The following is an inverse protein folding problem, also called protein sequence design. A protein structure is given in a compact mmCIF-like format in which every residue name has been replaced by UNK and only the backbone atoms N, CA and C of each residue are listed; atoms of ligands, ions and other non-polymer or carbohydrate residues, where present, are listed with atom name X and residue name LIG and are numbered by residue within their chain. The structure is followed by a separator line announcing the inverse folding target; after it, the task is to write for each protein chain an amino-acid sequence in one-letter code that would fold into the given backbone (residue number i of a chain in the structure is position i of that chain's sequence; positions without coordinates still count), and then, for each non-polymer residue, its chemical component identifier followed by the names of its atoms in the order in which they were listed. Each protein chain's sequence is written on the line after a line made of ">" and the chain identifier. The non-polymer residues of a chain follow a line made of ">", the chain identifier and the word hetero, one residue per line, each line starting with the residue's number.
data_IF_222130056108
#
_entry.id   IF_222130056108
#
_cell.length_a   1.000
_cell.length_b   1.000
_cell.length_c   1.000
_cell.angle_alpha   90.00
_cell.angle_beta   90.00
_cell.angle_gamma   90.00
#
_symmetry.space_group_name_H-M   'P 1'
#
loop_
_entity.id
_entity.type
_entity.pdbx_description
1 polymer ?
#
# COMPACT_ATOMS: atom_id res chain seq x y z
N UNK A 1 -77.81 38.77 20.53
CA UNK A 1 -78.16 39.26 22.49
C UNK A 1 -78.73 38.27 22.76
N UNK A 2 -78.26 38.34 24.25
CA UNK A 2 -78.51 37.27 25.23
C UNK A 2 -78.06 35.74 25.45
N UNK A 3 -77.87 35.02 26.38
CA UNK A 3 -77.07 35.29 27.59
C UNK A 3 -76.59 34.17 28.75
N UNK A 4 -75.85 34.44 29.28
CA UNK A 4 -75.00 32.79 29.64
C UNK A 4 -75.68 32.15 30.63
N UNK A 5 -75.54 30.87 31.43
CA UNK A 5 -76.28 30.16 32.13
C UNK A 5 -74.80 29.56 32.87
N UNK A 6 -74.28 29.96 34.17
CA UNK A 6 -73.25 29.24 34.67
C UNK A 6 -74.03 28.21 35.68
N UNK A 7 -73.44 27.27 35.75
CA UNK A 7 -73.46 25.86 36.91
C UNK A 7 -71.93 25.62 37.15
N UNK A 8 -72.10 26.55 38.09
CA UNK A 8 -71.09 26.21 39.84
C UNK A 8 -70.92 24.43 39.96
N UNK A 9 -69.54 23.78 40.29
CA UNK A 9 -69.57 22.99 41.53
C UNK A 9 -68.12 23.22 41.71
N UNK A 10 -68.00 23.32 43.30
CA UNK A 10 -67.05 23.96 44.39
C UNK A 10 -66.10 22.54 44.71
N UNK A 11 -64.84 22.52 44.94
CA UNK A 11 -64.41 22.44 46.00
C UNK A 11 -64.04 20.30 46.38
N UNK A 12 -62.76 20.05 46.87
CA UNK A 12 -61.53 20.63 47.46
C UNK A 12 -60.30 19.67 47.37
N UNK A 13 -59.26 19.54 47.34
CA UNK A 13 -58.23 19.39 48.07
C UNK A 13 -56.84 18.92 47.48
N UNK A 14 -55.55 19.13 47.72
CA UNK A 14 -55.03 19.84 47.97
C UNK A 14 -53.75 20.75 47.65
N UNK A 15 -53.18 21.62 48.38
CA UNK A 15 -52.30 23.10 47.65
C UNK A 15 -50.83 22.36 48.51
N UNK A 16 -49.91 23.08 48.09
CA UNK A 16 -49.46 24.48 47.58
C UNK A 16 -47.68 24.11 47.24
N UNK A 17 -47.75 25.21 46.59
CA UNK A 17 -45.96 26.09 46.56
C UNK A 17 -44.68 25.19 45.52
N UNK A 18 -44.65 25.76 44.76
CA UNK A 18 -43.38 27.05 44.19
C UNK A 18 -41.97 26.88 44.11
N UNK A 19 -41.36 26.05 43.00
CA UNK A 19 -39.81 27.26 43.03
C UNK A 19 -39.96 27.48 41.84
N UNK A 20 -39.78 28.65 41.01
CA UNK A 20 -39.50 29.15 39.98
C UNK A 20 -37.98 29.26 39.23
N UNK A 21 -37.08 29.29 38.26
CA UNK A 21 -36.19 29.75 37.93
C UNK A 21 -35.71 28.15 37.17
N UNK A 22 -35.00 28.57 35.93
CA UNK A 22 -34.62 29.65 34.81
C UNK A 22 -34.21 28.31 33.41
N UNK A 23 -34.27 29.17 32.37
CA UNK A 23 -34.23 30.52 31.95
C UNK A 23 -34.49 29.84 30.00
N UNK A 24 -35.84 30.50 29.89
CA UNK A 24 -35.70 30.86 28.43
C UNK A 24 -34.26 30.79 26.90
N UNK A 25 -34.88 30.25 25.92
CA UNK A 25 -35.15 30.40 24.77
C UNK A 25 -34.14 30.72 23.78
N UNK A 26 -34.45 31.09 21.96
CA UNK A 26 -33.92 29.72 21.00
C UNK A 26 -33.33 31.01 20.38
N UNK A 27 -32.69 30.39 19.22
CA UNK A 27 -32.53 30.76 17.75
C UNK A 27 -31.49 31.91 17.27
N UNK A 28 -29.99 31.31 16.87
CA UNK A 28 -29.21 32.36 16.21
C UNK A 28 -28.14 31.28 15.52
N UNK A 29 -28.61 30.94 13.78
CA UNK A 29 -28.13 31.43 13.41
C UNK A 29 -26.55 31.42 12.65
N UNK A 30 -26.59 30.47 11.32
CA UNK A 30 -25.24 30.87 10.42
C UNK A 30 -24.42 31.02 11.10
N UNK A 31 -23.32 30.41 10.70
CA UNK A 31 -21.59 30.14 10.30
C UNK A 31 -21.34 29.28 9.05
N UNK A 32 -20.96 30.09 8.15
CA UNK A 32 -19.94 29.64 7.14
C UNK A 32 -18.78 29.18 7.91
N UNK A 33 -18.12 28.39 7.70
CA UNK A 33 -16.35 28.44 7.80
C UNK A 33 -16.38 26.88 7.31
N UNK A 34 -15.06 27.12 6.20
CA UNK A 34 -14.51 25.92 5.21
C UNK A 34 -13.81 25.42 5.69
N UNK A 35 -14.21 23.91 5.61
CA UNK A 35 -13.51 22.38 5.32
C UNK A 35 -13.56 21.95 3.49
N UNK A 36 -12.70 22.81 3.20
CA UNK A 36 -12.11 22.44 1.83
C UNK A 36 -10.53 22.04 1.91
N UNK A 37 -10.18 21.08 2.83
CA UNK A 37 -8.96 20.72 2.93
C UNK A 37 -8.15 19.39 3.71
N UNK A 38 -8.68 18.02 3.23
CA UNK A 38 -7.90 16.81 3.40
C UNK A 38 -9.35 15.88 3.38
N UNK A 39 -9.98 15.66 1.76
CA UNK A 39 -10.44 14.10 1.44
C UNK A 39 -9.76 13.66 0.61
N UNK A 40 -8.61 13.31 0.11
CA UNK A 40 -8.08 12.43 -1.14
C UNK A 40 -8.84 11.29 -0.48
N UNK A 41 -9.97 10.80 -1.44
CA UNK A 41 -10.99 10.07 -1.62
C UNK A 41 -9.74 9.05 -2.02
N UNK A 42 -9.98 8.05 -0.83
CA UNK A 42 -9.20 6.39 -1.72
C UNK A 42 -10.13 6.14 -2.83
N UNK A 43 -9.56 6.20 -3.99
CA UNK A 43 -10.44 5.66 -5.35
C UNK A 43 -10.63 3.98 -5.26
N UNK A 44 -12.10 3.34 -5.00
CA UNK A 44 -12.07 1.99 -5.38
C UNK A 44 -11.00 1.45 -6.37
N UNK A 45 -10.02 0.98 -6.08
CA UNK A 45 -9.18 0.29 -6.95
C UNK A 45 -9.34 -0.01 -8.09
N UNK A 46 -9.28 1.08 -9.74
CA UNK A 46 -9.35 1.23 -11.13
C UNK A 46 -9.01 -0.06 -11.62
N UNK A 47 -8.82 -1.09 -12.40
CA UNK A 47 -8.21 -2.09 -13.48
C UNK A 47 -7.83 -0.64 -14.14
N UNK A 48 -7.09 -0.75 -14.54
CA UNK A 48 -6.24 0.35 -15.79
C UNK A 48 -6.11 -0.38 -16.99
N UNK A 49 -5.19 -1.67 -16.97
CA UNK A 49 -5.03 -2.84 -18.18
C UNK A 49 -5.43 -3.89 -17.60
N UNK A 50 -5.55 -4.74 -18.31
CA UNK A 50 -5.79 -6.10 -18.44
C UNK A 50 -5.26 -7.42 -19.31
N UNK A 51 -4.77 -8.26 -18.93
CA UNK A 51 -4.31 -8.92 -20.63
C UNK A 51 -4.58 -10.70 -19.30
N UNK A 52 -3.95 -11.87 -20.33
CA UNK A 52 -3.82 -12.91 -19.76
C UNK A 52 -2.75 -13.34 -18.47
N UNK A 53 -1.81 -12.24 -18.71
CA UNK A 53 -0.04 -12.05 -18.19
C UNK A 53 -0.20 -11.42 -17.00
N UNK A 54 -0.77 -9.99 -17.62
CA UNK A 54 -0.92 -9.00 -16.86
C UNK A 54 -2.28 -8.27 -16.18
N UNK A 55 -2.37 -7.94 -14.58
CA UNK A 55 -3.31 -6.85 -14.32
C UNK A 55 -2.48 -5.39 -14.01
N UNK A 56 -3.32 -4.14 -14.06
CA UNK A 56 -2.65 -3.40 -13.40
C UNK A 56 -3.98 -2.42 -12.72
N UNK A 57 -3.59 -2.40 -12.03
CA UNK A 57 -4.66 -1.48 -10.87
C UNK A 57 -4.01 -0.07 -10.37
N UNK A 58 -5.08 0.98 -10.67
CA UNK A 58 -4.88 2.45 -10.34
C UNK A 58 -5.29 2.55 -8.89
N UNK A 59 -4.57 2.46 -7.81
CA UNK A 59 -4.69 2.47 -6.13
C UNK A 59 -5.11 3.87 -5.33
N UNK A 60 -4.44 5.13 -6.78
CA UNK A 60 -4.11 6.43 -6.50
C UNK A 60 -4.08 7.33 -7.31
N UNK A 61 -3.74 8.43 -7.08
CA UNK A 61 -3.11 9.31 -8.29
C UNK A 61 -1.65 9.31 -9.07
N UNK A 62 -1.07 8.56 -8.21
CA UNK A 62 0.34 8.07 -8.24
C UNK A 62 0.90 7.08 -8.39
N UNK A 63 0.06 6.19 -7.47
CA UNK A 63 0.17 4.25 -7.06
C UNK A 63 -0.53 3.49 -8.10
N UNK A 64 0.13 2.56 -8.41
CA UNK A 64 -0.24 1.48 -9.60
C UNK A 64 0.05 0.38 -8.73
N UNK A 65 -0.59 -0.86 -8.45
CA UNK A 65 -0.60 -2.29 -8.53
C UNK A 65 -0.22 -2.93 -9.97
N UNK A 66 0.60 -3.35 -9.83
CA UNK A 66 0.83 -4.70 -10.95
C UNK A 66 0.92 -5.68 -10.70
N UNK A 67 0.38 -6.62 -11.43
CA UNK A 67 0.16 -8.31 -10.92
C UNK A 67 0.09 -9.41 -11.99
N UNK A 68 1.19 -9.91 -12.08
CA UNK A 68 1.57 -11.47 -12.51
C UNK A 68 0.85 -12.60 -12.05
N UNK A 69 0.82 -13.61 -12.71
CA UNK A 69 0.72 -15.12 -12.44
C UNK A 69 1.83 -16.09 -12.26
N UNK A 70 2.53 -16.52 -11.14
CA UNK A 70 3.14 -17.52 -11.30
C UNK A 70 2.42 -18.89 -11.12
N UNK A 71 2.46 -19.93 -11.94
CA UNK A 71 2.47 -21.62 -11.74
C UNK A 71 3.32 -21.83 -11.08
N UNK A 72 3.23 -22.62 -9.39
CA UNK A 72 3.82 -23.20 -8.84
C UNK A 72 3.37 -24.45 -8.70
N UNK A 73 4.44 -25.83 -8.42
CA UNK A 73 3.66 -26.70 -7.93
C UNK A 73 2.91 -26.92 -6.35
N UNK A 74 3.23 -26.37 -5.47
CA UNK A 74 2.98 -26.59 -4.15
C UNK A 74 1.84 -25.10 -3.85
N UNK A 75 1.20 -24.46 -4.43
CA UNK A 75 0.25 -23.26 -4.57
C UNK A 75 -0.72 -23.18 -5.32
N UNK A 76 -0.38 -24.09 -6.95
CA UNK A 76 -1.15 -23.34 -7.52
C UNK A 76 -0.81 -22.17 -8.79
N UNK A 77 -1.47 -21.72 -9.12
CA UNK A 77 -1.67 -20.21 -9.43
C UNK A 77 -1.61 -19.15 -8.13
N UNK A 78 -0.24 -18.24 -8.45
CA UNK A 78 -0.65 -17.30 -7.29
C UNK A 78 -0.01 -16.22 -8.32
N UNK A 79 -0.72 -15.52 -7.77
CA UNK A 79 -0.99 -13.86 -7.61
C UNK A 79 0.60 -13.33 -7.24
N UNK A 80 1.59 -12.40 -8.37
CA UNK A 80 2.54 -11.79 -7.77
C UNK A 80 2.16 -10.19 -7.75
N UNK A 81 2.58 -9.70 -7.26
CA UNK A 81 2.00 -8.21 -7.01
C UNK A 81 3.82 -7.26 -7.25
N UNK A 82 3.41 -6.32 -8.17
CA UNK A 82 4.38 -5.01 -7.47
C UNK A 82 3.27 -4.15 -7.38
N UNK A 83 5.01 -2.93 -7.51
CA UNK A 83 4.08 -1.44 -7.24
C UNK A 83 5.03 -0.80 -8.17
N UNK A 84 3.74 0.17 -9.28
CA UNK A 84 4.53 1.51 -9.96
C UNK A 84 4.03 2.47 -9.45
N UNK A 85 5.06 3.26 -9.16
CA UNK A 85 5.03 5.24 -8.61
C UNK A 85 5.14 5.95 -10.35
N UNK A 86 4.27 6.57 -10.59
CA UNK A 86 4.59 7.67 -11.19
C UNK A 86 4.52 9.21 -11.01
N UNK A 87 4.62 9.67 -11.47
CA UNK A 87 4.49 11.66 -10.88
C UNK A 87 5.37 12.29 -12.07
N UNK A 88 4.95 13.48 -12.96
CA UNK A 88 5.65 14.30 -13.92
C UNK A 88 5.80 13.73 -15.24
N UNK A 89 5.27 12.41 -15.39
CA UNK A 89 5.70 11.54 -16.58
C UNK A 89 6.70 10.72 -16.77
N UNK A 90 7.47 10.43 -15.23
CA UNK A 90 8.51 9.72 -14.98
C UNK A 90 7.79 8.44 -13.83
N UNK A 91 8.22 7.12 -14.30
CA UNK A 91 8.20 6.23 -13.43
C UNK A 91 8.95 5.21 -12.71
N UNK A 92 8.82 4.58 -11.60
CA UNK A 92 9.82 4.14 -10.88
C UNK A 92 9.19 2.44 -10.32
N UNK A 93 9.67 1.63 -10.95
CA UNK A 93 8.89 0.26 -10.29
C UNK A 93 9.60 -0.47 -9.14
N UNK A 94 8.55 -0.95 -8.78
CA UNK A 94 9.26 -2.36 -7.78
C UNK A 94 8.70 -3.34 -7.81
N UNK A 95 9.52 -4.29 -7.82
CA UNK A 95 9.52 -5.63 -8.70
C UNK A 95 9.13 -5.64 -9.88
N UNK A 96 10.35 -7.05 -10.80
CA UNK A 96 9.10 -7.01 -11.79
C UNK A 96 8.37 -8.10 -11.83
N UNK A 97 7.57 -8.15 -12.91
CA UNK A 97 6.66 -9.44 -13.35
C UNK A 97 7.52 -10.38 -13.57
N UNK A 98 6.74 -11.58 -13.19
CA UNK A 98 7.89 -12.85 -12.92
C UNK A 98 8.11 -13.82 -13.88
N UNK A 99 8.14 -12.99 -15.69
CA UNK A 99 8.79 -13.22 -16.58
C UNK A 99 8.61 -12.08 -17.32
N UNK A 100 9.89 -11.82 -18.52
CA UNK A 100 9.91 -10.98 -19.70
C UNK A 100 8.99 -10.95 -20.50
N UNK A 101 7.99 -11.96 -20.72
CA UNK A 101 6.80 -11.55 -21.33
C UNK A 101 6.27 -10.46 -20.97
N UNK A 102 5.83 -10.27 -19.71
CA UNK A 102 4.54 -9.90 -18.73
C UNK A 102 5.28 -8.93 -18.20
N UNK A 103 6.74 -8.52 -18.15
CA UNK A 103 7.33 -7.13 -18.32
C UNK A 103 7.48 -6.34 -19.45
N UNK A 104 7.50 -7.00 -20.08
CA UNK A 104 7.83 -6.04 -22.00
C UNK A 104 5.76 -5.60 -21.74
N UNK A 105 5.11 -6.16 -21.44
CA UNK A 105 3.92 -5.61 -21.33
C UNK A 105 3.68 -4.69 -20.18
N UNK A 106 4.33 -4.94 -18.99
CA UNK A 106 4.17 -4.11 -17.79
C UNK A 106 5.06 -2.48 -18.88
N UNK A 107 6.20 -2.64 -19.50
CA UNK A 107 7.36 -1.52 -20.10
C UNK A 107 6.54 -0.53 -20.79
N UNK A 108 5.42 -1.59 -21.79
CA UNK A 108 4.88 -0.72 -23.02
C UNK A 108 3.33 0.04 -22.29
N UNK A 109 2.65 -0.45 -21.24
CA UNK A 109 2.14 -0.30 -20.56
C UNK A 109 2.09 1.41 -20.24
N UNK A 110 3.52 1.78 -19.16
CA UNK A 110 4.19 2.94 -18.95
C UNK A 110 4.38 3.88 -19.72
N UNK A 111 5.33 3.43 -20.94
CA UNK A 111 5.98 3.86 -21.83
C UNK A 111 4.92 4.64 -22.57
N UNK A 112 3.86 3.72 -23.46
CA UNK A 112 3.07 3.67 -24.84
C UNK A 112 1.47 4.22 -23.82
N UNK A 113 1.19 4.07 -22.59
CA UNK A 113 -0.57 4.63 -22.16
C UNK A 113 -0.07 5.31 -21.13
N UNK A 114 0.45 5.60 -20.16
CA UNK A 114 0.73 6.26 -19.25
C UNK A 114 1.61 7.73 -19.93
N UNK A 115 2.79 7.52 -21.00
CA UNK A 115 3.39 8.03 -21.77
C UNK A 115 5.00 8.87 -20.58
N UNK A 116 5.25 7.80 -19.88
CA UNK A 116 5.92 7.96 -19.04
C UNK A 116 7.21 7.05 -19.42
N UNK A 117 8.51 7.78 -18.31
CA UNK A 117 9.74 7.46 -18.57
C UNK A 117 9.73 6.29 -17.42
N UNK A 118 10.81 5.12 -17.28
CA UNK A 118 11.02 4.31 -15.83
C UNK A 118 12.76 4.34 -16.25
N UNK A 119 12.65 5.51 -14.79
CA UNK A 119 13.73 5.54 -14.28
C UNK A 119 14.59 4.64 -13.22
N UNK A 120 13.75 3.59 -12.93
CA UNK A 120 14.26 2.45 -11.64
C UNK A 120 13.30 1.71 -12.18
N UNK A 121 14.17 0.66 -11.98
CA UNK A 121 13.42 -0.71 -11.35
C UNK A 121 14.00 -1.13 -10.18
N UNK A 122 13.56 -1.48 -9.16
CA UNK A 122 14.07 -1.75 -7.51
C UNK A 122 13.04 -3.37 -7.15
N UNK A 123 14.18 -4.53 -7.58
CA UNK A 123 13.75 -5.87 -6.87
C UNK A 123 13.53 -5.44 -5.55
N UNK A 124 12.77 -6.20 -4.45
CA UNK A 124 12.85 -5.70 -3.28
C UNK A 124 13.48 -7.19 -2.71
N UNK A 125 13.31 -7.78 -3.05
CA UNK A 125 14.24 -9.36 -2.86
C UNK A 125 15.11 -10.10 -4.23
N UNK A 126 15.69 -11.37 -3.62
CA UNK A 126 16.31 -11.62 -4.99
C UNK A 126 15.58 -13.36 -5.56
N UNK A 127 13.79 -13.35 -5.41
CA UNK A 127 12.98 -14.41 -5.58
C UNK A 127 12.69 -13.99 -6.89
N UNK A 128 12.15 -15.34 -7.85
CA UNK A 128 11.89 -15.09 -9.08
C UNK A 128 10.67 -13.73 -9.46
N UNK A 129 9.42 -13.90 -8.59
CA UNK A 129 8.75 -12.70 -8.37
C UNK A 129 9.37 -11.24 -8.11
N UNK A 130 10.50 -10.81 -8.46
CA UNK A 130 11.27 -9.89 -7.82
C UNK A 130 11.66 -9.41 -9.07
N UNK A 131 13.01 -10.28 -9.82
CA UNK A 131 14.04 -10.18 -10.95
C UNK A 131 13.32 -11.30 -11.79
N UNK A 132 12.28 -12.24 -12.45
CA UNK A 132 11.95 -12.84 -13.22
C UNK A 132 11.84 -12.45 -14.47
N UNK A 133 11.77 -11.28 -14.48
CA UNK A 133 11.80 -10.23 -15.82
C UNK A 133 12.50 -9.33 -16.23
N UNK A 134 13.57 -9.30 -15.28
CA UNK A 134 14.65 -7.95 -14.95
C UNK A 134 15.18 -7.95 -16.44
N UNK A 135 15.71 -9.34 -17.33
CA UNK A 135 16.36 -8.72 -18.44
C UNK A 135 15.70 -8.08 -19.49
N UNK A 136 14.09 -8.02 -19.49
CA UNK A 136 13.90 -7.10 -20.48
C UNK A 136 13.96 -5.37 -20.15
N UNK A 137 14.21 -5.29 -18.88
CA UNK A 137 14.33 -3.78 -18.62
C UNK A 137 15.45 -3.66 -18.45
N UNK A 138 17.07 -4.64 -18.43
CA UNK A 138 18.29 -4.49 -18.93
C UNK A 138 17.93 -3.81 -20.13
N UNK A 139 17.29 -5.05 -21.10
CA UNK A 139 17.74 -4.36 -22.85
C UNK A 139 17.02 -3.14 -22.95
N UNK A 140 15.89 -2.81 -22.20
CA UNK A 140 15.12 -1.48 -22.13
C UNK A 140 16.28 -0.19 -21.68
N UNK A 141 16.96 -0.30 -21.37
CA UNK A 141 18.16 0.45 -20.48
C UNK A 141 18.00 1.46 -19.25
N UNK A 142 16.67 0.25 -19.03
CA UNK A 142 16.07 0.92 -17.01
C UNK A 142 16.76 0.80 -16.37
N UNK A 143 17.35 1.34 -15.16
CA UNK A 143 18.19 1.47 -14.14
C UNK A 143 18.06 0.45 -13.31
N UNK A 144 18.74 -0.27 -13.02
CA UNK A 144 18.33 -1.26 -11.64
C UNK A 144 19.22 -0.84 -10.74
N UNK A 145 18.27 -0.83 -9.56
CA UNK A 145 18.71 -0.50 -7.71
C UNK A 145 18.51 -1.45 -7.22
N UNK A 146 19.11 -1.83 -6.28
CA UNK A 146 19.07 -2.95 -5.26
C UNK A 146 19.73 -3.33 -4.36
N UNK A 147 19.51 -3.49 -3.04
CA UNK A 147 21.00 -3.78 -2.26
C UNK A 147 21.78 -4.51 -2.17
N UNK A 148 23.33 -4.29 -1.44
CA UNK A 148 24.34 -4.85 -1.98
C UNK A 148 24.08 -6.34 -1.82
N UNK A 149 22.82 -6.62 -0.77
CA UNK A 149 22.85 -8.32 -0.25
C UNK A 149 21.83 -8.83 -1.14
N UNK A 150 20.94 -8.30 -2.04
CA UNK A 150 20.22 -8.99 -3.16
C UNK A 150 21.40 -8.94 -4.07
N UNK A 151 22.20 -8.54 -4.52
CA UNK A 151 22.91 -8.57 -5.53
C UNK A 151 24.08 -9.93 -5.24
N UNK A 152 24.49 -9.93 -3.80
CA UNK A 152 25.18 -10.77 -3.43
C UNK A 152 23.86 -12.43 -3.54
N UNK A 153 23.34 -12.32 -3.17
CA UNK A 153 22.16 -13.46 -3.26
C UNK A 153 22.11 -13.92 -4.96
N UNK A 154 21.64 -12.95 -6.06
CA UNK A 154 21.49 -13.38 -6.89
C UNK A 154 22.70 -13.76 -7.91
N UNK A 155 24.04 -13.36 -7.57
CA UNK A 155 25.36 -13.89 -8.01
C UNK A 155 25.21 -15.51 -7.35
N UNK A 156 25.30 -15.43 -6.02
CA UNK A 156 25.47 -16.98 -5.78
C UNK A 156 24.15 -18.15 -6.07
N UNK A 157 22.97 -17.57 -6.87
CA UNK A 157 22.29 -18.08 -7.56
C UNK A 157 22.33 -18.35 -9.12
N UNK A 158 23.65 -17.86 -9.11
CA UNK A 158 24.12 -17.92 -10.88
C UNK A 158 22.97 -16.64 -11.66
N UNK A 159 22.42 -15.84 -11.04
CA UNK A 159 21.99 -14.94 -11.83
C UNK A 159 23.15 -13.77 -12.60
N UNK A 160 23.44 -13.66 -13.65
CA UNK A 160 24.01 -12.89 -14.26
C UNK A 160 23.25 -11.74 -14.65
N UNK A 161 23.74 -9.78 -14.65
CA UNK A 161 23.50 -9.03 -15.09
C UNK A 161 24.20 -8.72 -16.44
N UNK A 162 23.20 -7.78 -16.73
CA UNK A 162 23.83 -7.61 -18.23
C UNK A 162 24.31 -6.16 -18.56
N UNK A 163 23.89 -5.92 -17.52
CA UNK A 163 24.14 -4.12 -17.17
C UNK A 163 24.65 -4.18 -15.51
N UNK A 164 25.54 -2.84 -15.30
CA UNK A 164 25.53 -2.47 -13.62
C UNK A 164 24.71 -2.35 -13.03
N UNK A 165 24.34 -3.01 -11.81
CA UNK A 165 23.03 -2.83 -11.06
C UNK A 165 23.99 -1.02 -10.32
N UNK A 166 23.10 -0.31 -10.09
CA UNK A 166 22.69 0.64 -8.81
C UNK A 166 22.62 -0.04 -7.38
N UNK A 167 23.81 -0.33 -6.79
CA UNK A 167 24.11 -0.92 -5.18
C UNK A 167 23.53 0.17 -4.03
N UNK A 168 22.83 -0.26 -3.00
CA UNK A 168 22.55 0.51 -1.83
C UNK A 168 22.94 -0.16 -0.89
N UNK A 169 23.24 0.20 -0.03
CA UNK A 169 23.15 -0.74 1.46
C UNK A 169 21.68 -0.79 2.44
N UNK A 170 21.22 0.20 3.01
CA UNK A 170 20.48 0.06 3.59
C UNK A 170 19.23 0.98 3.24
N UNK A 171 19.34 2.02 2.73
CA UNK A 171 18.12 3.06 2.12
C UNK A 171 18.46 3.69 0.91
N UNK A 172 17.75 3.90 -0.81
CA UNK A 172 17.89 4.60 -1.51
C UNK A 172 16.55 5.51 -1.42
N UNK A 173 16.62 6.54 -1.91
CA UNK A 173 16.01 7.92 -2.14
C UNK A 173 15.96 8.31 -4.01
N UNK A 174 15.50 8.41 -4.45
CA UNK A 174 14.84 8.64 -6.09
C UNK A 174 14.10 9.69 -6.62
N UNK A 175 14.75 10.54 -7.08
CA UNK A 175 13.70 11.78 -6.88
C UNK A 175 12.91 11.03 -8.47
N UNK A 176 11.21 11.44 -8.25
CA UNK A 176 10.54 10.95 -9.42
C UNK A 176 9.62 12.30 -9.64
N UNK A 177 9.75 12.94 -10.62
CA UNK A 177 9.43 14.50 -10.94
C UNK A 177 9.85 15.61 -10.16
N UNK A 178 8.91 16.04 -9.19
CA UNK A 178 9.13 16.89 -8.08
C UNK A 178 9.05 16.28 -6.73
N UNK A 179 8.78 15.07 -6.80
CA UNK A 179 8.52 13.81 -5.63
C UNK A 179 9.98 13.00 -5.45
N UNK A 180 9.42 12.55 -4.65
CA UNK A 180 10.55 11.24 -3.64
C UNK A 180 10.01 9.92 -3.57
N UNK A 181 10.53 9.06 -3.93
CA UNK A 181 9.90 7.21 -3.75
C UNK A 181 11.59 6.85 -3.01
N UNK A 182 11.06 5.94 -1.78
CA UNK A 182 12.29 4.94 -1.28
C UNK A 182 12.59 3.70 -0.88
N UNK A 183 13.68 3.49 -1.28
CA UNK A 183 13.74 2.13 -1.00
C UNK A 183 14.25 1.57 0.61
N UNK A 184 14.18 0.68 1.30
CA UNK A 184 14.93 0.59 2.72
C UNK A 184 14.82 -0.75 3.21
N UNK A 185 15.38 -1.04 4.01
CA UNK A 185 15.60 -2.54 4.29
C UNK A 185 15.56 -2.34 6.30
N UNK A 186 14.32 -2.96 6.79
CA UNK A 186 14.07 -3.07 7.80
C UNK A 186 14.69 -3.97 8.64
N UNK A 187 15.27 -5.25 8.24
CA UNK A 187 15.78 -6.29 8.51
C UNK A 187 15.20 -7.22 7.82
N UNK A 188 15.76 -8.68 8.83
CA UNK A 188 15.27 -10.36 7.55
C UNK A 188 13.80 -10.24 8.22
N UNK A 189 13.09 -11.16 6.93
CA UNK A 189 11.54 -11.65 7.72
C UNK A 189 11.20 -12.36 5.63
N UNK A 190 10.84 -12.35 5.07
CA UNK A 190 10.73 -13.48 4.00
C UNK A 190 12.02 -13.81 3.40
N UNK A 191 12.76 -13.19 3.24
CA UNK A 191 14.13 -13.26 2.69
C UNK A 191 14.86 -12.37 3.96
N UNK A 192 16.63 -12.53 3.83
CA UNK A 192 17.53 -11.89 4.54
C UNK A 192 18.03 -10.39 3.99
N UNK A 193 17.15 -10.30 2.40
CA UNK A 193 17.40 -9.05 2.15
C UNK A 193 16.23 -8.18 1.21
N UNK A 194 14.92 -8.41 2.10
CA UNK A 194 13.88 -7.82 1.81
C UNK A 194 13.71 -6.71 2.54
N UNK A 195 13.51 -5.41 0.97
CA UNK A 195 13.37 -4.21 1.77
C UNK A 195 11.90 -4.12 1.06
N UNK A 196 11.10 -2.70 1.77
CA UNK A 196 10.11 -2.12 1.20
C UNK A 196 10.50 -0.81 0.39
N UNK A 197 9.38 -0.45 -0.64
CA UNK A 197 9.15 0.79 -1.06
C UNK A 197 8.14 1.64 -0.36
N UNK A 198 8.53 3.07 -0.52
CA UNK A 198 7.70 4.16 0.28
C UNK A 198 7.33 5.52 -0.83
N UNK A 199 6.42 5.33 -1.00
CA UNK A 199 5.86 6.66 -1.18
C UNK A 199 5.22 7.83 -0.59
N UNK A 200 5.77 8.59 -0.03
CA UNK A 200 4.82 9.72 0.87
C UNK A 200 3.60 10.59 0.25
N UNK A 201 4.28 10.80 -0.82
CA UNK A 201 2.99 11.80 -1.00
C UNK A 201 1.31 10.89 -1.16
N UNK A 202 1.29 10.05 -1.41
CA UNK A 202 0.24 9.04 -1.24
C UNK A 202 -0.55 8.02 0.43
N UNK A 203 0.95 8.01 0.86
CA UNK A 203 1.37 7.31 1.90
C UNK A 203 0.94 6.17 1.56
N UNK A 204 1.90 5.18 0.96
CA UNK A 204 1.80 4.20 -0.28
C UNK A 204 3.11 3.11 0.15
N UNK A 205 2.48 2.34 0.43
CA UNK A 205 4.22 1.54 0.95
C UNK A 205 3.48 0.25 -0.03
N UNK A 206 4.60 -0.07 -0.82
CA UNK A 206 5.01 -1.83 -1.12
C UNK A 206 5.31 -2.60 -0.44
N UNK A 207 5.56 -3.58 0.51
CA UNK A 207 5.70 -4.54 1.62
C UNK A 207 6.23 -5.43 1.10
N UNK A 208 5.89 -5.88 -0.67
CA UNK A 208 6.35 -6.82 -0.85
C UNK A 208 6.28 -8.11 -0.25
N UNK A 209 6.67 -9.14 0.11
CA UNK A 209 6.45 -10.82 0.16
C UNK A 209 7.38 -11.08 1.73
N UNK A 210 7.41 -9.64 2.35
CA UNK A 210 7.86 -9.72 4.09
C UNK A 210 6.72 -9.05 4.68
N UNK A 211 5.43 -8.44 3.75
CA UNK A 211 4.09 -8.52 4.40
C UNK A 211 2.85 -9.28 3.77
N UNK A 212 2.47 -9.80 4.91
CA UNK A 212 1.29 -11.02 4.03
C UNK A 212 -0.06 -10.05 4.44
N UNK A 213 -0.92 -10.42 3.26
CA UNK A 213 -2.35 -9.98 3.36
C UNK A 213 -3.26 -10.44 4.21
N UNK A 214 -4.16 -10.25 4.40
CA UNK A 214 -5.00 -10.67 5.64
C UNK A 214 -5.70 -12.31 5.40
N UNK A 215 -5.42 -12.93 6.55
CA UNK A 215 -6.22 -14.41 6.53
C UNK A 215 -5.29 -15.62 4.91
N UNK A 216 -4.02 -14.35 4.77
CA UNK A 216 -3.01 -15.75 4.30
C UNK A 216 -2.42 -16.16 5.15
N UNK A 217 -1.77 -17.87 4.72
CA UNK A 217 -1.20 -18.61 5.29
C UNK A 217 0.44 -17.59 5.52
N UNK A 218 1.48 -18.85 6.37
CA UNK A 218 2.91 -17.94 6.04
C UNK A 218 3.94 -17.80 4.73
N UNK A 219 3.36 -18.91 4.00
CA UNK A 219 3.64 -19.42 2.43
C UNK A 219 4.87 -20.17 2.65
N UNK A 220 5.92 -19.73 1.56
CA UNK A 220 7.15 -19.77 1.53
C UNK A 220 8.23 -19.50 2.39
N UNK A 221 8.80 -20.42 3.36
CA UNK A 221 9.52 -20.45 4.45
C UNK A 221 11.07 -20.82 4.19
N UNK A 222 11.61 -21.06 3.06
CA UNK A 222 12.42 -21.79 3.06
C UNK A 222 14.01 -20.57 3.04
N UNK A 223 13.73 -19.39 2.88
CA UNK A 223 14.89 -18.47 2.64
C UNK A 223 14.11 -17.64 3.90
N UNK A 224 13.72 -18.10 4.64
CA UNK A 224 12.72 -16.96 5.68
C UNK A 224 13.60 -17.19 7.11
N UNK A 225 13.31 -16.18 7.66
CA UNK A 225 14.10 -15.71 8.91
C UNK A 225 12.89 -15.21 10.10
N UNK A 226 11.72 -16.67 10.41
CA UNK A 226 10.69 -16.27 10.84
C UNK A 226 10.97 -15.85 12.57
N UNK A 227 12.20 -16.02 12.95
CA UNK A 227 12.46 -15.34 14.54
C UNK A 227 12.84 -13.67 14.04
N UNK A 228 13.29 -13.28 13.26
CA UNK A 228 13.16 -11.38 13.02
C UNK A 228 11.90 -11.10 12.13
N UNK A 229 10.90 -12.09 11.80
CA UNK A 229 9.96 -11.47 10.96
C UNK A 229 9.14 -10.49 11.81
N UNK A 230 8.53 -10.65 12.90
CA UNK A 230 7.63 -9.79 13.49
C UNK A 230 8.14 -8.47 13.83
N UNK A 231 9.50 -8.79 14.34
CA UNK A 231 10.01 -7.36 14.85
C UNK A 231 10.38 -6.83 13.85
N UNK A 232 10.33 -7.40 12.61
CA UNK A 232 11.31 -6.20 11.16
C UNK A 232 9.97 -5.36 11.32
N UNK A 233 8.49 -6.05 10.97
CA UNK A 233 7.71 -5.84 10.82
C UNK A 233 6.36 -4.59 11.65
N UNK A 234 7.05 -4.84 12.90
CA UNK A 234 7.28 -4.02 13.61
C UNK A 234 8.24 -2.34 13.52
N UNK A 235 9.13 -2.64 13.18
CA UNK A 235 9.66 -1.55 12.85
C UNK A 235 9.20 -0.28 11.74
N UNK A 236 8.45 -1.04 10.73
CA UNK A 236 7.75 -0.89 9.45
C UNK A 236 6.57 -0.05 9.83
N UNK A 237 5.79 -0.87 10.76
CA UNK A 237 4.92 0.13 11.34
C UNK A 237 4.78 0.98 12.59
N UNK A 238 5.91 1.06 13.09
CA UNK A 238 6.31 2.18 14.27
C UNK A 238 7.04 3.38 13.43
N UNK A 239 7.68 3.54 12.22
CA UNK A 239 7.94 4.48 11.06
C UNK A 239 6.94 4.99 10.22
N UNK A 240 5.93 4.10 9.89
CA UNK A 240 5.15 4.38 8.86
C UNK A 240 3.42 4.30 9.73
N UNK A 241 3.02 4.86 11.01
CA UNK A 241 1.96 4.52 11.25
C UNK A 241 0.65 4.90 10.37
N UNK A 242 0.20 6.10 9.49
CA UNK A 242 -0.09 6.97 8.83
C UNK A 242 -0.47 6.01 6.96
N UNK A 243 0.62 5.07 7.09
CA UNK A 243 0.22 4.46 5.93
C UNK A 243 -1.17 4.01 5.17
N UNK A 244 -1.74 4.53 4.49
CA UNK A 244 -2.97 4.16 3.38
C UNK A 244 -3.66 3.27 2.51
N UNK A 245 -1.98 2.72 1.78
CA UNK A 245 -1.91 2.15 0.95
C UNK A 245 -0.92 0.80 1.38
N UNK A 246 -1.19 -0.21 1.26
CA UNK A 246 -0.22 -1.17 2.23
C UNK A 246 -0.17 -2.40 1.17
N UNK A 247 0.50 -2.27 -0.20
CA UNK A 247 0.77 -4.10 -0.98
C UNK A 247 1.37 -4.87 -0.69
N UNK A 248 0.80 -6.09 -0.09
CA UNK A 248 1.66 -7.34 -0.21
C UNK A 248 2.13 -7.49 -1.63
N UNK A 249 3.52 -8.73 -1.29
CA UNK A 249 3.93 -9.18 -2.74
C UNK A 249 2.83 -10.52 -3.05
N UNK A 250 2.07 -10.65 -2.21
CA UNK A 250 0.85 -11.80 -2.94
C UNK A 250 -0.49 -11.69 -1.89
N UNK A 251 -1.77 -11.00 -3.52
CA UNK A 251 -3.27 -11.04 -3.01
C UNK A 251 -3.65 -10.12 -2.50
N UNK A 252 -4.50 -9.87 -1.86
CA UNK A 252 -5.32 -8.17 -2.02
C UNK A 252 -4.74 -7.26 -1.03
N UNK A 253 -3.90 -6.37 -1.65
CA UNK A 253 -3.46 -4.82 -0.80
C UNK A 253 -4.13 -4.37 0.75
N UNK A 254 -4.27 -3.60 1.39
CA UNK A 254 -5.12 -2.98 2.39
C UNK A 254 -4.53 -1.59 2.80
N UNK A 255 -4.47 -1.41 4.22
CA UNK A 255 -4.12 -0.46 5.14
C UNK A 255 -3.15 -1.10 6.27
N UNK A 256 -2.85 -0.59 6.96
CA UNK A 256 -2.20 -1.10 8.94
C UNK A 256 -2.43 -2.29 8.74
N UNK A 257 -3.80 -2.28 8.94
CA UNK A 257 -4.23 -3.93 9.09
C UNK A 257 -3.31 -5.22 8.90
N UNK A 258 -2.52 -4.76 7.63
CA UNK A 258 -1.52 -5.79 7.08
C UNK A 258 -0.60 -6.03 7.94
N UNK A 259 0.16 -4.97 8.17
CA UNK A 259 1.29 -4.92 9.24
C UNK A 259 1.01 -5.83 10.96
N UNK A 260 -0.40 -5.42 11.51
CA UNK A 260 -0.95 -6.53 12.40
C UNK A 260 -1.07 -7.53 12.17
N UNK A 261 -1.60 -8.01 11.29
CA UNK A 261 -1.40 -9.27 10.38
C UNK A 261 -0.02 -10.06 10.90
N UNK A 262 0.36 -9.42 9.60
CA UNK A 262 1.66 -10.14 9.27
C UNK A 262 2.67 -10.08 10.94
N UNK A 263 2.52 -9.30 11.71
CA UNK A 263 3.23 -9.53 13.12
C UNK A 263 2.92 -10.35 13.87
N UNK A 264 1.28 -10.59 14.20
CA UNK A 264 0.38 -11.78 14.96
C UNK A 264 0.82 -12.79 13.92
N UNK A 265 0.85 -13.64 12.52
CA UNK A 265 1.19 -14.75 12.32
C UNK A 265 2.74 -14.93 12.39
N UNK A 266 3.19 -14.69 12.78
CA UNK A 266 4.85 -14.08 13.09
C UNK A 266 5.40 -14.05 14.46
N UNK A 267 4.71 -13.92 15.45
CA UNK A 267 5.19 -14.36 16.46
C UNK A 267 5.25 -15.36 17.35
N UNK A 268 6.49 -15.04 17.69
CA UNK A 268 7.38 -15.70 18.43
C UNK A 268 7.01 -16.66 19.65
N UNK A 269 6.51 -17.31 20.13
CA UNK A 269 6.05 -17.87 20.97
C UNK A 269 7.06 -18.15 21.99
#
# INVERSE_FOLDING_TARGET
>A
MTKPLLAFFLFVGLTFISCKESSSNPNQAIQKTSDENSKAHLIDSLVVYQTENLIIKRLSNHVYEHISCLNTNDFGKVDCNGMLVVNENKGVLFDTPIDNKSSLELINFVTNELKCEITAIIPTHFHQDCVGGIEEFEEHNIPTYATKQTIELLKKKGQNFSKPINEFENSLSLNIGNKKVYAEYFGEGHTKDNIIGYFPEDNAIFGGCLIKRVGASKGNLEDANTNKWSETVRKIKLKYPEAKIVIPGHGKWGGTELFDYTIELFEVK
#
